data_IF_261043248316
#
_entry.id   IF_261043248316
#
_cell.length_a   1.000
_cell.length_b   1.000
_cell.length_c   1.000
_cell.angle_alpha   90.00
_cell.angle_beta   90.00
_cell.angle_gamma   90.00
#
_symmetry.space_group_name_H-M   'P 1'
#
loop_
_entity.id
_entity.type
_entity.pdbx_description
1 polymer ?
#
# COMPACT_ATOMS: atom_id res chain seq x y z
N UNK A 1 -28.68 -12.58 59.13
CA UNK A 1 -27.25 -12.67 58.80
C UNK A 1 -26.90 -13.62 57.97
N UNK A 2 -26.36 -13.74 56.98
CA UNK A 2 -26.09 -13.24 56.12
C UNK A 2 -26.91 -13.36 54.32
N UNK A 3 -27.40 -12.34 53.34
CA UNK A 3 -26.94 -11.66 52.37
C UNK A 3 -25.41 -12.08 51.31
N UNK A 4 -26.14 -12.70 50.77
CA UNK A 4 -24.85 -13.05 49.53
C UNK A 4 -26.00 -11.63 48.38
N UNK A 5 -24.67 -11.07 47.88
CA UNK A 5 -24.67 -10.05 46.83
C UNK A 5 -24.19 -10.13 45.56
N UNK A 6 -25.27 -10.16 44.65
CA UNK A 6 -24.82 -10.27 42.95
C UNK A 6 -23.61 -9.18 43.02
N UNK A 7 -22.74 -10.05 42.32
CA UNK A 7 -21.59 -9.20 41.57
C UNK A 7 -21.11 -8.59 40.65
N UNK A 8 -21.44 -7.20 40.72
CA UNK A 8 -21.48 -6.52 39.52
C UNK A 8 -20.43 -6.86 38.80
N UNK A 9 -20.65 -6.92 37.21
CA UNK A 9 -19.74 -6.55 35.75
C UNK A 9 -19.73 -5.62 35.76
N UNK A 10 -18.85 -4.50 35.39
CA UNK A 10 -18.17 -3.61 35.49
C UNK A 10 -18.83 -2.86 33.80
N UNK A 11 -19.37 -2.35 33.33
CA UNK A 11 -19.92 -1.56 32.11
C UNK A 11 -18.77 -0.76 31.89
N UNK A 12 -17.72 -1.61 30.64
CA UNK A 12 -17.12 -1.25 30.08
C UNK A 12 -17.47 0.08 28.75
N UNK A 13 -17.19 1.21 28.87
CA UNK A 13 -17.53 1.86 27.66
C UNK A 13 -16.88 2.18 26.13
N UNK A 14 -17.44 2.20 25.26
CA UNK A 14 -17.16 2.12 23.85
C UNK A 14 -16.10 2.61 23.82
N UNK A 15 -14.61 2.17 23.01
CA UNK A 15 -13.48 3.10 22.38
C UNK A 15 -14.17 3.62 21.57
N UNK A 16 -13.84 5.30 21.31
CA UNK A 16 -13.88 5.92 19.83
C UNK A 16 -12.87 5.01 19.08
N UNK A 17 -13.55 5.26 18.28
CA UNK A 17 -13.31 4.83 16.65
C UNK A 17 -12.54 6.67 16.23
N UNK A 18 -11.31 6.22 14.96
CA UNK A 18 -10.84 6.90 14.40
C UNK A 18 -9.23 7.48 15.72
N UNK A 19 -8.39 6.61 15.27
CA UNK A 19 -6.17 7.23 15.31
C UNK A 19 -6.10 5.77 14.80
N UNK A 20 -5.64 5.52 14.06
CA UNK A 20 -4.93 4.84 13.48
C UNK A 20 -4.66 3.96 11.92
N UNK A 21 -4.42 4.77 10.93
CA UNK A 21 -3.82 4.38 9.40
C UNK A 21 -2.83 4.88 9.67
N UNK A 22 -2.21 5.15 10.12
CA UNK A 22 -0.65 6.58 10.13
C UNK A 22 0.44 6.20 11.26
N UNK A 23 1.26 4.93 10.92
CA UNK A 23 1.66 4.96 11.85
C UNK A 23 2.54 2.96 11.38
N UNK A 24 3.20 2.74 10.65
CA UNK A 24 4.06 1.61 10.04
C UNK A 24 5.31 2.10 8.95
N UNK A 25 5.69 3.17 9.05
CA UNK A 25 7.10 3.59 8.47
C UNK A 25 8.29 4.29 9.20
N UNK A 26 7.53 3.59 10.66
CA UNK A 26 9.20 4.13 11.53
C UNK A 26 8.94 2.80 12.42
N UNK A 27 10.23 2.18 11.39
CA UNK A 27 10.88 1.15 12.88
C UNK A 27 12.17 0.59 11.81
N UNK A 28 13.57 0.99 11.73
CA UNK A 28 14.17 0.55 10.84
C UNK A 28 14.92 1.52 10.16
N UNK A 29 15.66 2.63 10.46
CA UNK A 29 16.54 3.05 9.51
C UNK A 29 17.16 4.85 10.35
N UNK A 30 18.27 4.07 11.33
CA UNK A 30 18.72 5.13 11.96
C UNK A 30 19.53 4.91 12.79
N UNK A 31 21.17 4.44 13.37
CA UNK A 31 21.76 4.50 14.34
C UNK A 31 21.85 5.81 15.28
N UNK A 32 21.61 5.56 16.84
CA UNK A 32 21.83 6.66 17.44
C UNK A 32 23.22 7.33 17.36
N UNK A 33 23.91 8.20 16.38
CA UNK A 33 24.75 8.37 17.08
C UNK A 33 25.06 9.53 16.13
N UNK A 34 24.71 9.96 15.99
CA UNK A 34 24.85 11.48 14.74
C UNK A 34 24.03 12.81 14.55
N UNK A 35 23.46 13.04 15.90
CA UNK A 35 22.31 14.11 16.12
C UNK A 35 23.25 14.60 16.94
N UNK A 36 24.30 15.18 16.83
CA UNK A 36 25.75 16.53 17.61
C UNK A 36 26.03 16.90 16.91
N UNK A 37 25.92 18.15 16.13
CA UNK A 37 26.65 18.91 15.72
C UNK A 37 26.30 19.79 14.67
N UNK A 38 26.06 21.55 14.66
CA UNK A 38 25.08 22.46 14.07
C UNK A 38 23.61 22.48 14.78
N UNK A 39 23.98 23.04 15.80
CA UNK A 39 22.78 24.12 16.44
C UNK A 39 24.03 25.00 17.98
N UNK A 40 24.00 25.79 17.66
CA UNK A 40 25.19 26.42 18.61
C UNK A 40 26.39 27.21 17.58
N UNK A 41 25.88 28.45 16.97
CA UNK A 41 26.17 29.57 17.96
C UNK A 41 25.52 31.02 17.29
N UNK A 42 24.73 31.49 18.48
CA UNK A 42 24.39 32.72 17.89
C UNK A 42 23.04 32.95 19.48
N UNK A 43 23.29 33.17 20.36
CA UNK A 43 22.50 33.95 21.70
C UNK A 43 23.51 34.79 22.33
N UNK A 44 23.24 36.35 22.00
CA UNK A 44 22.81 37.30 23.45
C UNK A 44 22.50 38.63 22.72
N UNK A 45 21.92 39.54 23.41
CA UNK A 45 21.38 40.68 23.32
C UNK A 45 20.44 41.14 22.27
N UNK A 46 19.02 40.89 23.02
CA UNK A 46 18.06 41.85 22.25
C UNK A 46 17.53 42.20 23.79
N UNK A 47 17.59 44.11 23.67
CA UNK A 47 16.04 44.58 25.08
C UNK A 47 15.28 44.86 24.10
N UNK A 48 14.12 45.13 24.98
CA UNK A 48 12.58 45.53 24.29
C UNK A 48 12.90 46.76 24.65
N UNK A 49 11.75 47.80 23.69
CA UNK A 49 10.78 48.60 23.76
C UNK A 49 10.17 49.05 22.68
N UNK A 50 8.26 49.37 22.98
CA UNK A 50 7.92 49.81 22.04
C UNK A 50 6.91 49.78 21.01
N UNK A 51 5.50 48.86 20.98
CA UNK A 51 4.56 50.15 21.28
C UNK A 51 3.80 49.98 19.79
N UNK A 52 2.57 49.61 19.62
CA UNK A 52 1.56 49.84 18.37
C UNK A 52 2.09 51.69 17.35
N UNK A 53 1.85 51.23 16.16
CA UNK A 53 0.42 52.10 15.42
C UNK A 53 0.13 51.76 14.41
N UNK A 54 -1.33 51.39 14.13
CA UNK A 54 -2.00 50.96 13.05
C UNK A 54 -1.64 52.59 11.74
N UNK A 55 -1.62 52.47 10.75
CA UNK A 55 -2.79 52.69 9.49
C UNK A 55 -2.45 53.26 8.08
N UNK A 56 -3.41 52.34 6.85
CA UNK A 56 -3.41 52.84 6.29
C UNK A 56 -4.04 54.10 5.81
N UNK A 57 -4.30 54.49 4.11
CA UNK A 57 -3.58 54.50 3.13
C UNK A 57 -3.46 56.28 2.54
N UNK A 58 -2.55 56.30 1.73
CA UNK A 58 -2.99 57.65 0.55
C UNK A 58 -1.88 57.12 -0.83
N UNK A 59 -2.89 57.46 -1.51
CA UNK A 59 -2.59 57.66 -3.21
C UNK A 59 -2.22 59.16 -3.61
N UNK A 60 -1.52 58.99 -4.58
CA UNK A 60 -1.87 60.20 -5.39
C UNK A 60 -0.56 59.89 -6.41
N UNK A 61 -0.78 59.77 -8.01
CA UNK A 61 0.05 59.83 -9.09
C UNK A 61 0.78 60.83 -9.17
N UNK A 62 1.82 61.06 -10.10
CA UNK A 62 2.30 62.09 -11.18
C UNK A 62 3.52 61.59 -12.02
N UNK A 63 3.62 61.54 -13.17
CA UNK A 63 4.05 61.24 -14.90
C UNK A 63 5.68 61.51 -14.95
N UNK A 64 6.43 60.69 -15.80
CA UNK A 64 7.11 61.05 -16.90
C UNK A 64 8.88 61.48 -16.11
N UNK A 65 9.88 60.64 -17.12
CA UNK A 65 10.01 60.05 -18.12
C UNK A 65 11.74 59.74 -17.60
N UNK A 66 12.32 58.80 -18.64
CA UNK A 66 14.02 58.12 -18.27
C UNK A 66 15.03 58.60 -18.50
N UNK A 67 15.96 57.87 -17.76
CA UNK A 67 17.82 57.85 -18.52
C UNK A 67 18.20 57.13 -17.29
N UNK A 68 19.35 56.80 -18.21
CA UNK A 68 19.74 54.92 -18.32
C UNK A 68 20.30 54.19 -17.34
N UNK A 69 20.50 53.00 -17.68
CA UNK A 69 21.37 51.76 -16.86
C UNK A 69 22.32 51.50 -17.82
N UNK A 70 23.75 51.81 -17.50
CA UNK A 70 24.97 51.63 -17.19
C UNK A 70 25.96 51.50 -16.07
N UNK A 71 25.82 50.64 -15.59
CA UNK A 71 27.11 50.01 -14.43
C UNK A 71 26.91 48.18 -13.41
N UNK A 72 25.70 47.90 -13.88
CA UNK A 72 25.37 46.67 -13.39
C UNK A 72 25.61 45.28 -14.15
N UNK A 73 25.88 44.95 -14.84
CA UNK A 73 26.20 43.66 -15.68
C UNK A 73 27.36 42.84 -15.31
N UNK A 74 28.60 43.85 -15.49
CA UNK A 74 29.69 43.13 -14.89
C UNK A 74 29.92 42.74 -13.74
N UNK A 75 29.20 43.33 -12.79
CA UNK A 75 29.42 42.83 -11.29
C UNK A 75 28.35 41.44 -11.35
N UNK A 76 27.58 41.27 -11.70
CA UNK A 76 26.68 39.84 -11.86
C UNK A 76 27.02 39.10 -12.65
N UNK A 77 28.20 39.26 -13.31
CA UNK A 77 28.89 37.84 -14.63
C UNK A 77 29.59 37.44 -13.39
N UNK A 78 30.11 38.34 -12.62
CA UNK A 78 31.70 37.71 -11.79
C UNK A 78 30.74 37.15 -10.48
N UNK A 79 29.95 37.68 -9.77
CA UNK A 79 29.15 36.97 -8.57
C UNK A 79 28.33 35.50 -8.71
N UNK A 80 27.71 35.52 -10.23
CA UNK A 80 27.32 34.46 -10.44
C UNK A 80 28.50 33.06 -10.85
N UNK A 81 29.66 33.53 -11.61
CA UNK A 81 30.47 32.63 -11.89
C UNK A 81 31.63 32.23 -10.34
N UNK A 82 31.77 32.48 -9.39
CA UNK A 82 32.14 32.41 -8.10
C UNK A 82 31.22 31.47 -7.19
N UNK A 83 29.89 31.62 -7.67
CA UNK A 83 28.90 31.15 -6.99
C UNK A 83 28.62 29.39 -7.58
N UNK A 84 28.40 29.23 -8.94
CA UNK A 84 28.87 28.62 -9.13
C UNK A 84 30.68 27.36 -9.58
N UNK A 85 31.44 28.39 -9.19
CA UNK A 85 32.82 27.73 -9.05
C UNK A 85 32.90 27.35 -7.34
N UNK A 86 31.92 27.65 -6.30
CA UNK A 86 31.68 27.58 -5.14
C UNK A 86 31.36 26.34 -5.50
N UNK A 87 30.09 25.88 -5.66
CA UNK A 87 29.08 25.21 -5.73
C UNK A 87 29.73 23.64 -6.31
N UNK A 88 30.12 24.06 -8.26
CA UNK A 88 31.32 22.92 -8.02
C UNK A 88 32.13 22.27 -7.14
N UNK A 89 33.27 23.18 -6.40
CA UNK A 89 33.95 22.68 -5.56
C UNK A 89 33.57 21.96 -4.69
N UNK A 90 32.64 22.50 -3.97
CA UNK A 90 31.30 21.81 -2.76
C UNK A 90 31.31 20.52 -3.16
N UNK A 91 30.51 20.14 -4.95
CA UNK A 91 29.76 19.22 -5.00
C UNK A 91 30.82 18.54 -5.85
N UNK A 92 32.21 18.81 -5.55
CA UNK A 92 33.61 17.79 -6.16
C UNK A 92 33.96 16.83 -4.86
N UNK A 93 33.93 17.98 -3.55
CA UNK A 93 34.79 17.27 -2.28
C UNK A 93 33.45 16.47 -1.80
N UNK A 94 31.98 16.41 -2.35
CA UNK A 94 31.28 15.74 -1.55
C UNK A 94 31.42 14.35 -1.54
N UNK A 95 31.66 13.02 -0.87
CA UNK A 95 31.88 11.80 -1.33
C UNK A 95 31.09 10.87 -2.28
N UNK A 96 31.08 10.79 -2.72
CA UNK A 96 30.07 10.26 -3.85
C UNK A 96 28.71 9.56 -3.06
N UNK A 97 29.44 8.98 -2.26
CA UNK A 97 28.21 8.31 -1.14
C UNK A 97 27.28 9.13 -0.57
N UNK A 98 27.77 10.42 0.04
CA UNK A 98 27.08 11.43 0.29
C UNK A 98 26.13 12.44 -0.52
N UNK A 99 26.55 12.45 -1.98
CA UNK A 99 25.97 12.80 -2.64
C UNK A 99 24.69 11.82 -3.33
N UNK A 100 24.81 10.53 -3.40
CA UNK A 100 24.01 9.58 -3.20
C UNK A 100 23.07 9.50 -2.38
N UNK A 101 23.38 9.63 -1.51
CA UNK A 101 22.21 9.55 -0.41
C UNK A 101 21.26 10.34 -0.18
N UNK A 102 21.70 11.76 -0.67
CA UNK A 102 21.08 13.00 -0.51
C UNK A 102 20.25 13.06 -2.17
N UNK A 103 20.80 12.32 -2.96
CA UNK A 103 19.74 12.23 -4.20
C UNK A 103 18.74 10.91 -4.08
N UNK A 104 19.10 10.42 -3.24
CA UNK A 104 17.93 8.60 -2.65
C UNK A 104 17.09 9.49 -1.62
N UNK A 105 17.25 10.57 -1.32
CA UNK A 105 16.63 10.86 -0.21
C UNK A 105 15.92 11.85 -0.84
N UNK A 106 15.72 12.88 -1.91
CA UNK A 106 15.46 13.96 -3.03
C UNK A 106 14.28 12.85 -3.76
N UNK A 107 14.29 11.64 -3.96
CA UNK A 107 13.50 11.06 -5.17
C UNK A 107 12.31 10.29 -4.03
N UNK A 108 12.92 10.32 -2.50
CA UNK A 108 11.78 9.23 -1.60
C UNK A 108 10.84 9.97 -1.71
N UNK A 109 11.49 11.54 -0.65
CA UNK A 109 10.23 12.90 -0.92
C UNK A 109 9.77 13.40 -2.00
N UNK A 110 10.38 13.06 -3.25
CA UNK A 110 9.64 13.48 -4.34
C UNK A 110 8.08 12.61 -4.34
N UNK A 111 8.53 11.30 -4.69
CA UNK A 111 7.43 10.49 -4.72
C UNK A 111 5.91 10.72 -3.55
N UNK A 112 6.54 10.86 -2.32
CA UNK A 112 5.21 10.93 -1.24
C UNK A 112 4.69 12.71 -1.04
N UNK A 113 5.73 13.11 -1.53
CA UNK A 113 4.94 15.10 -2.44
C UNK A 113 4.00 14.73 -3.31
N UNK A 114 3.94 14.57 -4.36
CA UNK A 114 3.32 14.25 -5.43
C UNK A 114 2.20 12.55 -5.14
N UNK A 115 2.30 12.25 -4.38
CA UNK A 115 1.22 11.53 -3.62
C UNK A 115 0.07 12.21 -2.53
N UNK A 116 0.68 13.30 -1.96
CA UNK A 116 0.09 14.18 -1.21
C UNK A 116 -0.75 15.37 -2.25
N UNK A 117 -0.16 15.78 -3.43
CA UNK A 117 -0.63 16.30 -3.92
C UNK A 117 -1.67 15.58 -5.40
N UNK A 118 -1.43 14.37 -5.19
CA UNK A 118 -2.89 13.84 -5.97
C UNK A 118 -4.04 13.79 -4.89
N UNK A 119 -3.96 13.96 -3.58
CA UNK A 119 -4.68 13.51 -2.84
C UNK A 119 -5.75 15.41 -2.65
N UNK A 120 -4.59 16.06 -2.66
CA UNK A 120 -5.20 17.92 -2.93
C UNK A 120 -6.03 18.22 -4.39
N UNK A 121 -5.06 17.25 -5.22
CA UNK A 121 -6.43 17.54 -6.66
C UNK A 121 -7.80 17.09 -6.59
N UNK A 122 -8.26 15.84 -5.47
CA UNK A 122 -9.09 15.41 -5.47
C UNK A 122 -9.38 14.24 -6.41
N UNK A 123 -8.82 13.60 -7.67
CA UNK A 123 -8.96 12.81 -8.34
C UNK A 123 -8.90 11.65 -7.94
N UNK A 124 -9.91 10.29 -8.10
CA UNK A 124 -9.96 9.02 -7.52
C UNK A 124 -10.34 8.07 -8.19
N UNK A 125 -9.20 7.01 -8.75
CA UNK A 125 -9.63 5.59 -9.30
C UNK A 125 -10.57 4.60 -7.99
N UNK A 126 -10.85 3.71 -8.94
CA UNK A 126 -11.62 2.48 -8.43
C UNK A 126 -10.72 1.89 -8.17
N UNK A 127 -10.59 1.16 -6.70
CA UNK A 127 -9.34 0.10 -6.28
C UNK A 127 -10.12 -1.87 -6.39
N UNK A 128 -10.42 -2.42 -6.82
CA UNK A 128 -10.38 -4.42 -6.57
C UNK A 128 -9.49 -4.18 -5.17
N UNK A 129 -10.69 -5.06 -4.28
CA UNK A 129 -10.26 -5.53 -2.63
C UNK A 129 -10.56 -7.04 -3.08
N UNK A 130 -9.49 -7.83 -2.45
CA UNK A 130 -9.46 -9.39 -2.10
C UNK A 130 -10.33 -9.68 -0.37
N UNK A 131 -11.18 -9.94 -0.38
CA UNK A 131 -11.92 -10.81 0.70
C UNK A 131 -11.36 -12.05 1.42
N UNK A 132 -10.21 -11.93 2.07
CA UNK A 132 -10.46 -13.46 2.75
C UNK A 132 -11.09 -14.20 3.90
N UNK A 133 -10.94 -15.00 3.62
CA UNK A 133 -12.44 -15.52 4.71
C UNK A 133 -11.28 -16.84 5.21
N UNK A 134 -11.18 -17.10 6.67
CA UNK A 134 -10.47 -18.12 7.30
C UNK A 134 -11.54 -18.87 7.91
N UNK A 135 -11.80 -20.04 8.32
CA UNK A 135 -12.71 -20.76 8.62
C UNK A 135 -13.64 -20.13 9.87
N UNK A 136 -12.75 -19.79 10.86
CA UNK A 136 -12.68 -19.42 12.55
C UNK A 136 -12.67 -18.26 12.91
N UNK A 137 -12.56 -17.41 11.70
CA UNK A 137 -11.30 -15.83 11.65
C UNK A 137 -12.70 -14.95 11.36
N UNK A 138 -12.41 -14.06 11.52
CA UNK A 138 -13.10 -12.32 10.37
C UNK A 138 -12.33 -12.66 9.42
N UNK A 139 -13.23 -11.80 8.34
CA UNK A 139 -13.06 -11.48 7.16
C UNK A 139 -11.83 -10.78 6.89
N UNK A 140 -10.41 -10.73 6.37
CA UNK A 140 -9.30 -9.78 5.99
C UNK A 140 -9.30 -9.93 4.75
N UNK A 141 -9.38 -8.08 4.65
CA UNK A 141 -9.17 -7.68 3.51
C UNK A 141 -7.54 -7.48 2.59
N UNK A 142 -7.47 -7.47 1.58
CA UNK A 142 -6.10 -7.06 0.91
C UNK A 142 -6.72 -6.73 -0.59
N UNK A 143 -5.25 -5.78 -0.61
CA UNK A 143 -5.67 -4.58 -2.11
C UNK A 143 -4.67 -5.36 -3.37
N UNK A 144 -3.37 -6.27 -2.55
CA UNK A 144 -2.43 -6.40 -3.34
C UNK A 144 -2.95 -7.94 -3.84
N UNK A 145 -2.60 -8.88 -2.60
CA UNK A 145 -2.92 -10.34 -2.64
C UNK A 145 -2.12 -10.72 -1.40
N UNK A 146 -2.78 -11.97 -1.71
CA UNK A 146 -2.30 -13.85 -1.12
C UNK A 146 -1.12 -14.26 -1.88
N UNK A 147 -0.16 -14.53 -0.27
CA UNK A 147 1.12 -15.11 -1.26
C UNK A 147 1.13 -16.40 -0.29
N UNK A 148 1.85 -17.88 -0.68
CA UNK A 148 2.19 -18.51 -0.03
C UNK A 148 3.25 -19.66 -0.59
N UNK A 149 4.08 -19.65 0.34
CA UNK A 149 4.92 -20.60 -0.53
C UNK A 149 6.62 -20.06 0.12
N UNK A 150 7.43 -20.78 -0.49
CA UNK A 150 9.10 -20.92 0.20
C UNK A 150 9.83 -19.62 -0.49
N UNK A 151 9.30 -19.23 -1.42
CA UNK A 151 9.94 -17.61 -1.78
C UNK A 151 9.98 -16.73 -0.88
N UNK A 152 8.47 -16.71 -0.41
CA UNK A 152 7.62 -15.75 0.84
C UNK A 152 8.56 -16.00 2.43
N UNK A 153 8.67 -17.19 2.45
CA UNK A 153 8.98 -17.08 4.01
C UNK A 153 10.56 -17.46 3.84
N UNK A 154 11.60 -17.55 2.73
CA UNK A 154 13.06 -16.87 2.56
C UNK A 154 12.62 -15.53 2.49
N UNK A 155 11.95 -14.57 2.22
CA UNK A 155 12.04 -13.63 2.20
C UNK A 155 11.68 -13.03 3.43
N UNK A 156 10.99 -13.19 4.28
CA UNK A 156 10.71 -12.81 5.80
C UNK A 156 12.10 -13.05 6.45
N UNK A 157 12.90 -13.98 6.18
CA UNK A 157 14.33 -14.05 6.94
C UNK A 157 15.46 -13.10 6.45
N UNK A 158 15.26 -12.54 5.60
CA UNK A 158 16.09 -11.28 4.60
C UNK A 158 16.82 -10.26 5.58
N UNK A 159 15.60 -10.03 6.46
CA UNK A 159 15.82 -9.02 7.52
C UNK A 159 16.97 -9.83 8.78
N UNK A 160 16.96 -10.69 8.74
CA UNK A 160 18.14 -11.40 9.55
C UNK A 160 19.74 -11.13 8.86
N UNK A 161 19.93 -11.30 7.92
CA UNK A 161 21.00 -10.85 6.98
C UNK A 161 21.18 -9.38 7.14
N UNK A 162 20.74 -8.70 7.72
CA UNK A 162 21.39 -7.27 7.55
C UNK A 162 22.75 -6.99 7.23
N UNK A 163 23.71 -7.56 8.17
CA UNK A 163 25.05 -7.67 7.61
C UNK A 163 25.53 -8.01 6.33
N UNK A 164 24.91 -8.32 5.64
CA UNK A 164 24.93 -8.96 4.06
C UNK A 164 24.69 -7.76 2.88
N UNK A 165 24.05 -6.47 3.80
CA UNK A 165 23.88 -5.24 2.82
C UNK A 165 23.43 -5.75 1.59
N UNK A 166 23.34 -5.46 0.64
CA UNK A 166 22.89 -5.77 -0.42
C UNK A 166 22.64 -6.88 -1.55
N UNK A 167 23.42 -7.96 -0.27
CA UNK A 167 23.47 -9.43 -0.78
C UNK A 167 22.43 -10.46 0.26
N UNK A 168 22.30 -9.45 0.95
CA UNK A 168 21.01 -10.17 1.85
C UNK A 168 19.91 -10.96 1.58
N UNK A 169 19.23 -10.30 0.25
CA UNK A 169 17.74 -11.27 -0.18
C UNK A 169 18.43 -12.36 -0.80
N UNK A 170 19.97 -12.28 -1.75
CA UNK A 170 20.08 -13.55 -2.07
C UNK A 170 20.45 -14.74 -1.11
N UNK A 171 21.52 -14.06 -0.62
CA UNK A 171 21.66 -15.15 0.81
C UNK A 171 20.83 -15.39 1.69
N UNK A 172 19.30 -15.17 1.83
CA UNK A 172 18.13 -15.40 2.83
C UNK A 172 17.99 -16.61 1.69
N UNK A 173 17.66 -16.42 0.71
CA UNK A 173 17.27 -17.93 -0.30
C UNK A 173 18.29 -18.41 -0.28
N UNK A 174 19.35 -18.33 -0.57
CA UNK A 174 20.72 -19.03 -0.42
C UNK A 174 20.58 -19.86 0.61
N UNK A 175 20.68 -19.47 1.79
CA UNK A 175 20.86 -20.37 3.34
C UNK A 175 19.27 -21.25 3.70
N UNK A 176 18.24 -20.09 2.90
CA UNK A 176 16.49 -21.25 3.21
C UNK A 176 17.28 -22.68 2.05
N UNK A 177 17.44 -22.72 1.17
CA UNK A 177 17.97 -23.78 0.17
C UNK A 177 19.01 -24.41 0.69
N UNK A 178 19.97 -24.27 1.43
CA UNK A 178 20.68 -25.58 1.92
C UNK A 178 19.74 -26.11 3.12
N UNK A 179 19.00 -25.49 3.87
CA UNK A 179 18.22 -25.80 5.42
C UNK A 179 17.38 -27.05 4.91
N UNK A 180 16.66 -26.71 3.64
CA UNK A 180 15.51 -27.44 2.93
C UNK A 180 15.62 -27.50 1.53
N UNK A 181 15.40 -28.55 0.90
CA UNK A 181 15.60 -29.06 -0.28
C UNK A 181 14.91 -30.44 -1.09
N UNK A 182 13.89 -30.46 -1.27
CA UNK A 182 13.05 -29.69 -2.33
C UNK A 182 12.15 -29.19 -1.51
N UNK A 183 11.73 -27.43 -1.32
CA UNK A 183 10.56 -27.08 -0.86
C UNK A 183 9.14 -26.91 -1.40
N UNK A 184 8.66 -27.96 -1.59
CA UNK A 184 7.32 -28.13 -1.84
C UNK A 184 6.08 -27.90 -0.98
N UNK A 185 4.98 -27.55 -1.22
CA UNK A 185 4.05 -27.27 -0.69
C UNK A 185 3.08 -27.94 -1.48
N UNK A 186 1.87 -28.94 -0.92
CA UNK A 186 1.38 -29.44 -1.40
C UNK A 186 -0.59 -28.70 -0.79
N UNK A 187 -1.41 -28.40 -1.86
CA UNK A 187 -2.79 -28.03 -1.71
C UNK A 187 -3.39 -28.45 -2.49
N UNK A 188 -4.94 -28.04 -2.71
CA UNK A 188 -6.38 -28.41 -3.17
C UNK A 188 -6.31 -26.65 -3.59
N UNK A 189 -6.71 -26.53 -4.71
CA UNK A 189 -7.27 -25.20 -4.99
C UNK A 189 -8.53 -25.58 -5.77
N UNK A 190 -9.69 -24.96 -5.20
CA UNK A 190 -10.78 -24.85 -5.86
C UNK A 190 -11.34 -23.54 -6.59
N UNK A 191 -11.10 -23.45 -7.56
CA UNK A 191 -11.92 -21.42 -8.45
C UNK A 191 -13.24 -21.86 -9.01
N UNK A 192 -13.97 -20.78 -9.28
CA UNK A 192 -14.50 -19.99 -10.02
C UNK A 192 -14.18 -19.17 -11.04
N UNK A 193 -14.32 -19.68 -12.47
CA UNK A 193 -14.36 -18.31 -13.69
C UNK A 193 -14.48 -17.26 -13.40
N UNK A 194 -13.93 -16.69 -14.19
CA UNK A 194 -14.55 -14.78 -14.10
C UNK A 194 -15.68 -14.66 -14.67
N UNK A 195 -15.98 -13.10 -13.42
CA UNK A 195 -17.57 -13.34 -13.20
C UNK A 195 -17.86 -11.33 -14.48
N UNK A 196 -18.78 -12.19 -15.45
CA UNK A 196 -19.06 -10.70 -16.23
C UNK A 196 -19.52 -9.69 -15.40
N UNK A 197 -19.73 -8.57 -15.46
CA UNK A 197 -19.74 -7.33 -14.50
C UNK A 197 -21.41 -6.93 -14.52
N UNK A 198 -21.84 -7.20 -13.75
CA UNK A 198 -23.24 -6.44 -13.66
C UNK A 198 -23.24 -4.87 -13.71
N UNK A 199 -24.06 -4.50 -14.78
CA UNK A 199 -24.11 -2.83 -15.25
C UNK A 199 -23.94 -2.26 -13.72
N UNK A 200 -23.53 -1.18 -13.80
CA UNK A 200 -22.91 -0.38 -12.84
C UNK A 200 -23.90 1.10 -12.06
N UNK A 201 -24.68 0.43 -11.49
CA UNK A 201 -25.41 0.98 -11.05
C UNK A 201 -24.91 2.30 -10.43
N UNK A 202 -25.47 3.84 -10.93
CA UNK A 202 -24.65 4.87 -10.58
C UNK A 202 -24.58 4.95 -9.16
N UNK A 203 -23.40 5.47 -8.12
CA UNK A 203 -23.38 5.88 -6.86
C UNK A 203 -24.20 6.74 -6.84
N UNK A 204 -25.15 6.79 -6.79
CA UNK A 204 -25.94 8.01 -6.28
C UNK A 204 -26.00 7.77 -4.65
N UNK A 205 -24.85 8.96 -4.18
CA UNK A 205 -24.72 9.09 -3.27
C UNK A 205 -26.41 9.16 -2.13
N UNK A 206 -27.12 8.31 -1.97
CA UNK A 206 -28.48 8.06 -1.12
C UNK A 206 -28.09 9.68 -0.38
N UNK A 207 -29.10 10.75 -0.41
CA UNK A 207 -29.08 11.87 0.65
C UNK A 207 -29.38 11.26 1.48
N UNK A 208 -28.97 11.50 3.15
CA UNK A 208 -29.52 11.49 4.01
C UNK A 208 -30.10 11.19 4.27
N UNK A 209 -31.40 10.26 4.59
CA UNK A 209 -32.77 10.47 4.50
C UNK A 209 -33.46 11.73 5.73
N UNK A 210 -34.34 12.36 6.12
CA UNK A 210 -34.27 13.42 7.17
C UNK A 210 -34.38 12.75 8.29
N UNK A 211 -34.89 13.31 9.36
CA UNK A 211 -34.88 12.52 10.51
C UNK A 211 -36.51 11.69 10.68
N UNK A 212 -37.87 12.05 10.03
CA UNK A 212 -38.43 11.32 10.37
C UNK A 212 -38.55 10.46 9.60
N UNK A 213 -37.84 9.89 8.49
CA UNK A 213 -38.14 8.58 8.11
C UNK A 213 -36.83 8.00 9.05
N UNK A 214 -36.17 8.39 9.30
CA UNK A 214 -34.79 7.53 10.54
C UNK A 214 -36.04 6.92 11.32
N UNK A 215 -36.73 7.80 12.24
CA UNK A 215 -37.66 7.60 13.32
C UNK A 215 -38.32 6.60 13.01
N UNK A 216 -39.28 6.49 11.48
CA UNK A 216 -40.42 5.51 11.14
C UNK A 216 -39.81 4.18 10.72
N UNK A 217 -38.11 4.19 10.48
CA UNK A 217 -37.63 2.89 9.90
C UNK A 217 -37.08 1.94 11.47
N UNK A 218 -36.65 2.92 12.49
CA UNK A 218 -36.77 2.87 13.49
C UNK A 218 -37.99 1.94 14.58
N UNK A 219 -38.86 2.74 14.13
CA UNK A 219 -40.22 1.85 14.94
C UNK A 219 -40.39 0.77 13.55
N UNK A 220 -40.61 0.53 12.63
CA UNK A 220 -40.85 -0.13 11.59
C UNK A 220 -39.71 -1.52 11.83
N UNK A 221 -38.71 -1.21 11.93
CA UNK A 221 -37.89 -2.42 12.68
C UNK A 221 -38.11 -2.94 13.81
N UNK A 222 -38.46 -1.90 14.77
CA UNK A 222 -38.42 -2.38 16.00
C UNK A 222 -39.97 -3.48 16.15
N UNK A 223 -40.98 -3.45 15.22
CA UNK A 223 -42.51 -3.99 15.05
C UNK A 223 -41.99 -5.16 14.07
N UNK A 224 -41.08 -5.01 13.29
CA UNK A 224 -41.02 -6.21 12.16
C UNK A 224 -40.41 -7.34 13.07
N UNK A 225 -41.11 -9.00 12.73
CA UNK A 225 -40.64 -9.77 13.16
C UNK A 225 -39.26 -10.23 12.16
N UNK A 226 -38.19 -10.68 13.04
CA UNK A 226 -36.70 -11.13 12.56
C UNK A 226 -37.68 -11.46 11.08
N UNK A 227 -36.70 -10.96 9.78
CA UNK A 227 -36.74 -11.41 8.51
C UNK A 227 -35.80 -12.93 8.62
N UNK A 228 -36.83 -13.72 8.83
CA UNK A 228 -36.09 -15.54 8.52
C UNK A 228 -35.63 -15.13 7.26
N UNK A 229 -33.89 -15.34 7.04
CA UNK A 229 -33.13 -15.12 5.87
C UNK A 229 -33.44 -15.94 4.71
N UNK A 230 -34.08 -15.57 4.40
CA UNK A 230 -34.49 -15.97 2.41
C UNK A 230 -32.80 -16.53 1.99
N UNK A 231 -32.24 -18.07 2.53
CA UNK A 231 -31.29 -18.34 2.04
C UNK A 231 -31.76 -18.43 0.36
N UNK A 232 -31.34 -17.60 -0.10
CA UNK A 232 -31.63 -17.54 -1.82
C UNK A 232 -30.59 -18.79 -2.28
N UNK A 233 -31.23 -19.96 -2.73
CA UNK A 233 -30.44 -21.20 -3.21
C UNK A 233 -29.50 -20.80 -4.31
N UNK A 234 -28.47 -20.46 -4.16
CA UNK A 234 -27.45 -19.87 -5.08
C UNK A 234 -27.71 -21.16 -5.84
N UNK A 235 -27.60 -20.61 -7.42
CA UNK A 235 -27.23 -22.09 -8.43
C UNK A 235 -26.20 -22.43 -7.69
N UNK A 236 -25.99 -24.15 -8.06
CA UNK A 236 -25.20 -24.68 -8.31
C UNK A 236 -23.42 -24.43 -8.96
N UNK A 237 -23.04 -23.67 -8.33
CA UNK A 237 -21.37 -23.06 -8.65
C UNK A 237 -20.90 -24.25 -9.27
N UNK A 238 -20.41 -24.43 -10.67
CA UNK A 238 -19.36 -25.38 -11.17
C UNK A 238 -17.69 -25.33 -10.62
N UNK A 239 -17.40 -25.44 -9.74
CA UNK A 239 -16.38 -25.40 -9.71
C UNK A 239 -15.16 -26.32 -9.78
N UNK A 240 -14.31 -25.99 -10.00
CA UNK A 240 -12.98 -26.38 -10.79
C UNK A 240 -12.25 -26.82 -9.40
N UNK A 241 -12.08 -28.22 -9.89
CA UNK A 241 -10.69 -28.42 -8.79
C UNK A 241 -9.46 -28.78 -9.18
N UNK A 242 -7.89 -28.43 -8.67
CA UNK A 242 -6.37 -28.31 -8.82
C UNK A 242 -6.08 -28.81 -8.00
N UNK A 243 -5.33 -30.02 -8.28
CA UNK A 243 -4.43 -30.21 -6.92
C UNK A 243 -3.01 -29.66 -7.79
N UNK A 244 -2.68 -29.49 -6.55
CA UNK A 244 -1.43 -28.54 -6.78
C UNK A 244 -0.13 -29.15 -5.77
N UNK A 245 1.20 -28.87 -6.54
CA UNK A 245 2.23 -28.93 -5.80
C UNK A 245 3.16 -28.10 -6.55
N UNK A 246 3.23 -26.98 -5.88
CA UNK A 246 3.89 -26.48 -5.91
C UNK A 246 5.14 -25.53 -5.28
N UNK A 247 6.10 -24.27 -5.73
CA UNK A 247 7.16 -24.19 -4.56
C UNK A 247 6.47 -22.71 -4.05
N UNK A 248 5.91 -21.75 -4.87
CA UNK A 248 4.88 -21.04 -4.52
C UNK A 248 3.34 -20.48 -5.27
N UNK A 249 2.53 -20.48 -4.44
CA UNK A 249 1.22 -19.80 -4.76
C UNK A 249 0.92 -18.84 -4.05
N UNK A 250 0.63 -17.63 -5.58
CA UNK A 250 0.20 -16.46 -5.44
C UNK A 250 -1.02 -15.72 -6.39
N UNK A 251 -2.01 -15.16 -5.35
CA UNK A 251 -3.33 -14.64 -5.46
C UNK A 251 -3.53 -13.34 -5.52
N UNK A 252 -3.60 -12.50 -6.62
CA UNK A 252 -2.96 -10.91 -6.58
C UNK A 252 -4.65 -10.39 -7.29
N UNK A 253 -4.83 -9.04 -7.23
CA UNK A 253 -5.82 -8.07 -7.89
C UNK A 253 -5.30 -7.94 -9.02
N UNK A 254 -5.19 -6.98 -10.18
CA UNK A 254 -5.38 -6.44 -11.24
C UNK A 254 -5.05 -4.63 -10.77
N UNK A 255 -4.60 -4.33 -9.79
CA UNK A 255 -4.31 -3.36 -9.69
C UNK A 255 -3.40 -2.18 -10.01
N UNK A 256 -2.10 -3.62 -10.58
CA UNK A 256 -1.18 -2.60 -11.02
C UNK A 256 -1.83 -2.28 -12.60
N UNK A 257 -1.98 -2.71 -13.29
CA UNK A 257 -2.93 -2.70 -14.98
C UNK A 257 -3.95 -2.62 -14.68
N UNK A 258 -4.72 -1.10 -14.21
CA UNK A 258 -6.40 -1.01 -14.18
C UNK A 258 -6.40 -0.63 -15.45
N UNK A 259 -7.47 -1.65 -15.64
CA UNK A 259 -8.35 -1.24 -16.85
C UNK A 259 -9.78 -0.99 -16.45
N UNK A 260 -9.67 0.62 -16.18
CA UNK A 260 -11.49 0.55 -16.14
C UNK A 260 -12.40 0.19 -17.42
N UNK A 261 -12.62 -0.22 -18.25
CA UNK A 261 -13.12 -0.65 -19.51
C UNK A 261 -13.21 -2.03 -19.89
N UNK A 262 -12.62 -2.77 -19.37
CA UNK A 262 -12.73 -4.11 -18.87
C UNK A 262 -14.50 -5.10 -18.73
N UNK A 263 -15.14 -5.61 -19.04
CA UNK A 263 -16.54 -6.08 -18.84
C UNK A 263 -16.16 -7.40 -17.64
N UNK A 264 -15.34 -8.04 -17.82
CA UNK A 264 -15.18 -9.03 -16.46
C UNK A 264 -14.06 -8.76 -15.65
N UNK A 265 -14.77 -9.49 -14.39
CA UNK A 265 -14.30 -9.02 -13.16
C UNK A 265 -13.09 -10.38 -12.77
N UNK A 266 -12.24 -10.51 -12.62
CA UNK A 266 -11.14 -11.21 -11.90
C UNK A 266 -9.85 -11.00 -11.29
N UNK A 267 -9.59 -12.16 -10.54
CA UNK A 267 -7.99 -12.23 -9.99
C UNK A 267 -7.26 -13.00 -10.29
N UNK A 268 -5.68 -12.24 -10.49
CA UNK A 268 -4.99 -13.35 -11.53
C UNK A 268 -4.48 -14.53 -10.41
N UNK A 269 -4.32 -16.12 -10.37
CA UNK A 269 -4.08 -16.71 -9.55
C UNK A 269 -2.60 -17.26 -9.82
N UNK A 270 -1.43 -17.05 -9.96
CA UNK A 270 0.05 -17.84 -10.22
C UNK A 270 0.41 -18.84 -9.43
N UNK A 271 0.47 -20.10 -10.27
CA UNK A 271 0.69 -21.31 -9.70
C UNK A 271 2.05 -21.59 -10.39
N UNK A 272 3.14 -21.68 -9.30
CA UNK A 272 4.57 -21.23 -9.63
C UNK A 272 5.14 -23.18 -9.98
N UNK A 273 5.59 -23.51 -10.75
CA UNK A 273 6.18 -24.98 -11.43
C UNK A 273 6.98 -25.54 -10.28
N UNK A 274 7.27 -26.53 -9.93
CA UNK A 274 7.51 -27.82 -8.93
C UNK A 274 9.19 -28.25 -9.22
N UNK A 275 9.40 -27.72 -10.77
CA UNK A 275 10.94 -28.04 -11.43
C UNK A 275 11.85 -26.81 -11.35
N UNK A 276 11.83 -26.43 -10.15
CA UNK A 276 12.83 -24.92 -9.99
C UNK A 276 14.10 -25.29 -10.15
N UNK A 277 15.12 -25.11 -10.91
CA UNK A 277 16.81 -25.14 -10.05
C UNK A 277 17.26 -24.66 -8.89
N UNK A 278 18.24 -25.00 -8.15
CA UNK A 278 18.86 -24.19 -7.29
C UNK A 278 19.10 -22.70 -7.56
N UNK A 279 20.10 -22.54 -8.57
CA UNK A 279 19.98 -21.49 -9.15
C UNK A 279 19.46 -20.30 -9.55
N UNK A 280 18.06 -21.06 -10.10
CA UNK A 280 16.88 -20.58 -10.46
C UNK A 280 15.52 -19.83 -9.23
N UNK A 281 16.39 -20.92 -8.22
CA UNK A 281 14.82 -20.03 -7.06
C UNK A 281 16.28 -19.31 -6.56
N UNK A 282 17.37 -19.23 -6.23
CA UNK A 282 17.66 -17.82 -5.32
C UNK A 282 17.99 -16.38 -6.31
N UNK A 283 17.90 -16.99 -7.77
CA UNK A 283 17.15 -15.22 -8.51
C UNK A 283 15.95 -15.44 -8.60
N UNK A 284 15.29 -15.87 -8.82
CA UNK A 284 14.09 -15.57 -9.12
C UNK A 284 13.48 -15.33 -7.45
N UNK A 285 13.36 -15.95 -6.94
CA UNK A 285 13.92 -15.46 -5.28
C UNK A 285 14.12 -13.57 -4.42
N UNK A 286 15.41 -13.59 -5.24
CA UNK A 286 15.54 -11.84 -5.12
C UNK A 286 14.56 -11.02 -6.26
N UNK A 287 14.31 -11.84 -7.09
CA UNK A 287 13.34 -10.80 -7.80
C UNK A 287 11.77 -10.45 -7.50
N UNK A 288 11.26 -11.76 -7.33
CA UNK A 288 10.31 -11.87 -6.15
C UNK A 288 10.21 -10.73 -4.95
N UNK A 289 11.27 -10.71 -4.23
CA UNK A 289 11.33 -9.29 -3.72
C UNK A 289 11.02 -8.10 -3.86
N UNK A 290 11.45 -7.99 -5.07
CA UNK A 290 11.54 -6.61 -5.65
C UNK A 290 9.62 -6.35 -6.42
N UNK A 291 9.92 -7.49 -6.94
CA UNK A 291 8.57 -7.55 -7.72
C UNK A 291 7.69 -8.94 -6.96
N UNK A 292 6.58 -8.94 -5.98
CA UNK A 292 5.58 -9.75 -5.93
C UNK A 292 4.89 -10.55 -6.70
N UNK A 293 4.57 -9.83 -7.57
CA UNK A 293 3.31 -10.58 -8.55
C UNK A 293 3.77 -10.67 -9.67
N UNK A 294 5.17 -10.61 -9.94
CA UNK A 294 5.95 -11.12 -11.14
C UNK A 294 6.03 -12.91 -11.48
N UNK A 295 5.18 -13.55 -12.18
CA UNK A 295 5.42 -14.55 -12.30
C UNK A 295 6.19 -15.44 -13.10
N UNK A 296 6.71 -16.43 -13.05
CA UNK A 296 8.15 -16.63 -13.74
C UNK A 296 7.03 -17.44 -15.16
N UNK A 297 8.69 -17.97 -16.44
CA UNK A 297 8.25 -18.09 -17.31
C UNK A 297 8.19 -19.94 -16.73
N UNK A 298 6.96 -20.39 -17.52
CA UNK A 298 6.30 -21.68 -16.72
C UNK A 298 5.82 -22.35 -15.50
N UNK A 299 5.05 -20.46 -15.08
CA UNK A 299 3.93 -20.77 -14.23
C UNK A 299 3.15 -20.56 -14.88
N UNK A 300 1.89 -21.38 -14.39
CA UNK A 300 0.05 -21.73 -14.49
C UNK A 300 -0.11 -20.77 -14.08
N UNK A 301 -0.52 -19.79 -15.29
CA UNK A 301 -1.71 -18.10 -14.74
C UNK A 301 -3.25 -18.50 -15.06
N UNK A 302 -3.59 -18.38 -13.86
CA UNK A 302 -5.49 -19.23 -14.11
C UNK A 302 -6.40 -17.66 -13.27
N UNK A 303 -7.16 -17.51 -13.96
CA UNK A 303 -8.31 -16.04 -13.72
C UNK A 303 -9.42 -16.63 -12.98
N UNK A 304 -9.59 -15.80 -12.01
CA UNK A 304 -10.56 -16.70 -11.23
C UNK A 304 -11.26 -15.15 -10.57
N UNK A 305 -12.85 -15.49 -10.05
CA UNK A 305 -13.38 -14.48 -9.21
C UNK A 305 -13.83 -15.09 -8.17
N UNK A 306 -13.63 -16.24 -7.57
CA UNK A 306 -13.61 -16.97 -6.13
C UNK A 306 -12.72 -18.08 -6.35
N UNK A 307 -11.69 -18.05 -5.08
CA UNK A 307 -11.51 -19.60 -5.02
C UNK A 307 -11.24 -19.82 -3.83
N UNK A 308 -11.04 -20.97 -3.27
CA UNK A 308 -11.12 -21.92 -1.93
C UNK A 308 -9.33 -22.51 -1.97
N UNK A 309 -9.04 -22.19 -1.11
CA UNK A 309 -7.60 -22.65 -0.86
C UNK A 309 -7.53 -23.65 0.01
N UNK A 310 -7.48 -24.99 0.16
CA UNK A 310 -7.14 -25.99 1.14
C UNK A 310 -5.91 -26.64 1.10
N UNK A 311 -5.68 -26.38 2.44
CA UNK A 311 -4.11 -27.14 2.77
C UNK A 311 -4.55 -28.34 3.38
N UNK A 312 -3.29 -29.13 3.49
CA UNK A 312 -3.58 -30.90 4.25
C UNK A 312 -3.26 -30.33 5.27
N UNK A 313 -4.08 -31.00 6.58
CA UNK A 313 -3.95 -30.88 8.37
C UNK A 313 -2.24 -31.15 8.42
N UNK A 314 -2.30 -30.21 9.16
CA UNK A 314 -0.75 -30.19 9.95
C UNK A 314 0.47 -29.00 9.23
N UNK A 315 0.34 -28.80 7.86
CA UNK A 315 1.07 -27.73 6.94
C UNK A 315 1.52 -26.60 8.00
N UNK A 316 2.57 -26.72 8.25
CA UNK A 316 3.20 -25.42 9.23
C UNK A 316 3.89 -24.57 7.45
N UNK A 317 3.14 -23.40 8.00
CA UNK A 317 3.51 -22.43 6.89
C UNK A 317 2.57 -21.33 7.17
N UNK A 318 2.99 -19.92 6.51
CA UNK A 318 2.06 -18.66 6.24
C UNK A 318 1.96 -17.91 5.62
N UNK A 319 1.16 -17.46 5.57
CA UNK A 319 0.34 -16.62 4.35
C UNK A 319 1.23 -15.36 4.58
N UNK A 320 1.46 -15.01 3.57
CA UNK A 320 1.95 -13.28 3.49
C UNK A 320 0.39 -12.55 2.42
N UNK A 321 -0.24 -12.24 3.31
CA UNK A 321 -1.53 -11.21 2.77
C UNK A 321 -0.75 -9.31 2.84
N UNK A 322 -0.56 -9.03 1.78
CA UNK A 322 0.25 -7.63 1.56
C UNK A 322 1.22 -7.38 2.72
N UNK A 323 2.38 -8.20 2.67
CA UNK A 323 3.56 -8.39 3.43
C UNK A 323 3.66 -8.63 4.64
N UNK A 324 1.63 -8.96 5.24
CA UNK A 324 1.66 -9.33 6.47
C UNK A 324 1.48 -10.82 6.81
N UNK A 325 2.49 -11.06 8.28
CA UNK A 325 2.14 -12.55 8.51
C UNK A 325 0.80 -13.33 8.63
N UNK A 326 0.35 -14.29 8.30
CA UNK A 326 -0.80 -14.71 8.69
C UNK A 326 -0.36 -16.26 9.17
N UNK A 327 -1.45 -17.29 10.22
CA UNK A 327 -1.34 -18.37 9.75
C UNK A 327 -2.01 -18.98 8.56
N UNK A 328 -1.24 -20.23 8.64
CA UNK A 328 -1.91 -20.93 6.95
C UNK A 328 -3.05 -21.94 7.56
N UNK A 329 -3.91 -21.64 7.15
CA UNK A 329 -5.38 -22.01 7.57
C UNK A 329 -6.00 -21.84 5.77
N UNK A 330 -7.22 -23.39 6.04
CA UNK A 330 -8.06 -22.95 4.69
C UNK A 330 -9.02 -21.87 4.58
N UNK A 331 -8.62 -21.28 3.65
CA UNK A 331 -9.40 -19.92 3.04
C UNK A 331 -9.94 -20.33 1.82
N UNK A 332 -11.32 -18.99 1.84
CA UNK A 332 -11.78 -18.64 0.48
C UNK A 332 -11.56 -17.52 0.16
N UNK A 333 -11.12 -17.25 -1.15
CA UNK A 333 -10.67 -15.44 -1.40
C UNK A 333 -11.87 -15.28 -2.36
N UNK A 334 -12.22 -14.26 -2.54
CA UNK A 334 -13.14 -13.48 -3.10
C UNK A 334 -13.28 -12.16 -3.53
N UNK A 335 -12.87 -11.78 -5.03
CA UNK A 335 -12.77 -10.35 -5.88
C UNK A 335 -14.05 -10.08 -5.51
N UNK A 336 -13.82 -8.48 -4.61
CA UNK A 336 -14.47 -7.40 -4.57
C UNK A 336 -14.12 -6.31 -5.53
N UNK A 337 -15.23 -6.43 -6.77
CA UNK A 337 -14.10 -5.20 -7.37
C UNK A 337 -14.53 -3.90 -7.40
N UNK A 338 -13.59 -3.10 -7.90
CA UNK A 338 -14.11 -1.72 -7.29
C UNK A 338 -14.97 -1.03 -5.96
N UNK A 339 -14.11 -1.67 -4.85
CA UNK A 339 -15.29 -1.46 -3.79
C UNK A 339 -14.64 -0.25 -3.15
N UNK A 340 -13.25 0.03 -3.50
CA UNK A 340 -12.50 1.31 -2.62
C UNK A 340 -12.18 2.55 -3.99
N UNK A 341 -12.07 3.53 -3.16
CA UNK A 341 -11.70 4.69 -4.16
C UNK A 341 -10.26 5.31 -3.93
N UNK A 342 -9.15 5.09 -4.78
CA UNK A 342 -7.93 5.51 -4.12
C UNK A 342 -7.49 7.25 -5.14
N UNK A 343 -6.83 7.94 -4.33
CA UNK A 343 -5.99 8.80 -4.85
C UNK A 343 -4.94 8.92 -5.92
N UNK A 344 -5.14 9.34 -7.10
CA UNK A 344 -4.80 8.94 -8.37
C UNK A 344 -3.82 10.24 -8.81
N UNK A 345 -2.64 10.48 -9.25
CA UNK A 345 -2.55 11.73 -10.57
C UNK A 345 -3.14 12.04 -11.59
N UNK A 346 -3.86 12.86 -11.69
CA UNK A 346 -4.60 12.97 -12.90
C UNK A 346 -4.16 12.56 -13.92
N UNK A 347 -2.69 12.78 -14.30
CA UNK A 347 -1.65 12.10 -15.56
C UNK A 347 -1.88 10.31 -15.39
N UNK A 348 -1.68 10.05 -14.61
CA UNK A 348 -1.75 8.31 -14.44
C UNK A 348 -3.44 8.07 -14.55
N UNK A 349 -4.24 9.15 -13.97
CA UNK A 349 -5.57 8.75 -14.41
C UNK A 349 -6.00 8.53 -15.96
N UNK A 350 -5.54 9.36 -16.58
CA UNK A 350 -5.45 9.73 -18.03
C UNK A 350 -5.13 8.69 -19.18
N UNK A 351 -3.77 8.26 -18.51
CA UNK A 351 -3.25 7.00 -19.11
C UNK A 351 -3.47 5.60 -18.52
N UNK A 352 -4.19 5.18 -17.51
CA UNK A 352 -4.89 4.43 -17.32
C UNK A 352 -6.20 4.29 -18.40
N UNK A 353 -7.04 5.71 -18.41
CA UNK A 353 -8.21 5.69 -19.60
C UNK A 353 -7.59 5.16 -20.85
N UNK A 354 -6.72 6.03 -21.09
CA UNK A 354 -6.13 5.64 -22.50
C UNK A 354 -5.42 4.12 -22.61
N UNK A 355 -5.21 3.35 -21.84
CA UNK A 355 -4.59 1.97 -22.31
C UNK A 355 -5.71 1.19 -22.22
N UNK A 356 -6.69 1.80 -21.60
CA UNK A 356 -7.97 1.08 -21.91
C UNK A 356 -8.89 1.20 -23.07
N UNK A 357 -8.30 1.81 -24.58
CA UNK A 357 -9.10 2.25 -25.31
C UNK A 357 -8.51 1.29 -27.02
N UNK A 358 -7.14 1.10 -26.48
CA UNK A 358 -5.92 0.81 -27.38
C UNK A 358 -6.03 -1.20 -27.49
#
# INVERSE_FOLDING_TARGET
>A
KLLRKPSFLPTRKPPQFIEGICCQIERNLLPPSALCCVLGTYGKHLPPHLQLERQQPTSVSVLLSPKPVTSGLSLWQHKMGDVLRTLGIILKHIPSAFLFVFLLSCLFCRHITNATLAILKGETVPLDVLQIKGEKEQPVFALSGLRWGSYRDAGVKASKYWYLGPLKTKAAHFFSMLKEWPQKHQAALMYLGPTERPPEEPEEKQSRPPLYVRLYRRLRLYWSPPRKGEVCEVAPEDWQELKLSTVELSIATQNRQLDLTRTEDFMNICIEADTVSKGQFVNRGSQKMRDPHMCPEGSQCIQASRCILQLPEGTEGSFGIDNEEYEAMPVEVKLLPRKLRFFCDPRMREQMLRAAVQ
#
